data_IF_348467683689
#
_entry.id   IF_348467683689
#
_cell.length_a   1.000
_cell.length_b   1.000
_cell.length_c   1.000
_cell.angle_alpha   90.00
_cell.angle_beta   90.00
_cell.angle_gamma   90.00
#
_symmetry.space_group_name_H-M   'P 1'
#
loop_
_entity.id
_entity.type
_entity.pdbx_description
1 polymer ?
#
# COMPACT_ATOMS: atom_id res chain seq x y z
N UNK A 1 -9.23 10.16 -2.82
CA UNK A 1 -8.38 11.37 -2.75
C UNK A 1 -7.32 11.55 -3.63
N UNK A 2 -6.48 10.76 -4.45
CA UNK A 2 -5.24 11.53 -5.28
C UNK A 2 -5.56 11.65 -7.09
N UNK A 3 -6.53 10.81 -7.08
CA UNK A 3 -7.04 11.29 -8.95
C UNK A 3 -8.73 11.65 -8.60
N UNK A 4 -9.06 12.61 -7.37
CA UNK A 4 -10.40 12.91 -7.57
C UNK A 4 -10.61 14.46 -7.35
N UNK A 5 -11.14 15.08 -8.59
CA UNK A 5 -10.93 16.70 -8.24
C UNK A 5 -10.95 17.34 -7.04
N UNK A 6 -10.66 18.69 -7.13
CA UNK A 6 -10.83 19.00 -5.54
C UNK A 6 -12.23 19.62 -5.35
N UNK A 7 -13.02 19.37 -3.96
CA UNK A 7 -14.35 19.61 -3.95
C UNK A 7 -14.91 19.32 -2.52
N UNK A 8 -15.77 19.13 -1.97
CA UNK A 8 -16.40 19.23 -0.35
C UNK A 8 -15.95 17.61 -0.43
N UNK A 9 -16.02 16.48 -0.93
CA UNK A 9 -15.76 15.26 -0.67
C UNK A 9 -14.22 15.35 -0.53
N UNK A 10 -13.60 15.31 -1.26
CA UNK A 10 -12.06 15.50 -1.59
C UNK A 10 -11.18 16.12 -0.09
N UNK A 11 -12.07 17.06 -0.17
CA UNK A 11 -11.65 18.37 1.10
C UNK A 11 -12.10 17.50 2.82
N UNK A 12 -12.99 16.25 2.58
CA UNK A 12 -14.16 16.22 3.50
C UNK A 12 -12.57 14.48 4.13
N UNK A 13 -12.40 14.06 2.94
CA UNK A 13 -11.59 12.44 3.01
C UNK A 13 -10.25 13.12 3.42
N UNK A 14 -9.72 14.05 2.51
CA UNK A 14 -7.89 14.45 3.39
C UNK A 14 -8.15 14.96 4.88
N UNK A 15 -9.27 15.70 5.29
CA UNK A 15 -9.24 16.02 7.01
C UNK A 15 -9.32 14.76 7.80
N UNK A 16 -10.00 13.66 7.66
CA UNK A 16 -9.96 12.34 7.81
C UNK A 16 -9.10 11.48 8.26
N UNK A 17 -8.23 11.74 6.77
CA UNK A 17 -6.81 11.03 6.81
C UNK A 17 -5.68 11.99 7.73
N UNK A 18 -5.86 12.83 7.34
CA UNK A 18 -4.74 13.82 8.36
C UNK A 18 -4.86 13.88 9.82
N UNK A 19 -6.31 13.82 9.83
CA UNK A 19 -6.40 13.86 11.28
C UNK A 19 -6.54 12.71 12.74
N UNK A 20 -7.17 11.60 11.49
CA UNK A 20 -7.37 10.50 12.49
C UNK A 20 -6.13 9.22 12.09
N UNK A 21 -5.50 9.63 10.64
CA UNK A 21 -4.36 8.33 10.23
C UNK A 21 -3.35 8.78 10.47
N UNK A 22 -2.97 9.58 10.19
CA UNK A 22 -1.78 10.67 9.95
C UNK A 22 -1.22 11.69 11.04
N UNK A 23 -2.02 11.81 12.19
CA UNK A 23 -1.79 12.97 12.97
C UNK A 23 -0.38 11.86 13.87
N UNK A 24 0.21 13.04 14.60
CA UNK A 24 1.59 12.97 15.46
C UNK A 24 0.91 12.13 16.93
N UNK A 25 -0.09 12.32 17.20
CA UNK A 25 -0.94 11.41 17.91
C UNK A 25 -0.57 9.83 17.49
N UNK A 26 -1.51 9.91 16.13
CA UNK A 26 -1.30 8.76 15.90
C UNK A 26 0.07 7.73 15.69
N UNK A 27 0.47 8.72 14.48
CA UNK A 27 1.68 8.17 14.20
C UNK A 27 2.97 7.75 15.52
N UNK A 28 2.45 8.44 16.19
CA UNK A 28 3.77 8.12 17.87
C UNK A 28 3.31 6.95 18.26
N UNK A 29 1.72 6.48 18.72
CA UNK A 29 1.35 5.29 19.20
C UNK A 29 1.60 3.96 18.01
N UNK A 30 2.38 4.10 16.92
CA UNK A 30 2.88 3.21 16.09
C UNK A 30 4.57 3.37 16.53
N UNK A 31 4.77 4.27 17.50
CA UNK A 31 6.25 4.16 18.15
C UNK A 31 7.15 2.80 17.86
N UNK A 32 6.85 2.14 19.10
CA UNK A 32 6.96 0.67 19.57
C UNK A 32 7.24 0.00 17.97
N UNK A 33 5.96 -0.01 17.61
CA UNK A 33 6.11 -0.91 16.39
C UNK A 33 7.52 -0.69 15.19
N UNK A 34 7.63 0.60 15.02
CA UNK A 34 7.99 1.19 13.91
C UNK A 34 9.32 0.51 14.48
N UNK A 35 10.12 1.09 15.93
CA UNK A 35 11.43 0.88 16.61
C UNK A 35 11.72 -1.00 16.41
N UNK A 36 10.82 -1.47 16.21
CA UNK A 36 11.23 -3.06 16.18
C UNK A 36 11.13 -3.70 14.63
N UNK A 37 10.47 -2.57 14.01
CA UNK A 37 10.94 -3.22 12.03
C UNK A 37 12.63 -2.85 11.72
N UNK A 38 12.76 -1.51 12.81
CA UNK A 38 14.30 -0.98 11.94
C UNK A 38 14.97 -1.64 12.59
N UNK A 39 14.75 -2.14 14.16
CA UNK A 39 15.85 -3.32 14.75
C UNK A 39 16.58 -4.49 14.28
N UNK A 40 14.73 -4.94 13.10
CA UNK A 40 15.22 -6.46 12.18
C UNK A 40 16.10 -5.99 11.26
N UNK A 41 15.70 -4.83 10.51
CA UNK A 41 16.60 -4.08 9.60
C UNK A 41 17.87 -3.79 9.26
N UNK A 42 18.10 -2.94 10.53
CA UNK A 42 19.54 -2.83 11.20
C UNK A 42 20.16 -3.76 11.56
N UNK A 43 19.79 -4.90 12.38
CA UNK A 43 20.36 -5.97 12.60
C UNK A 43 20.42 -7.27 11.65
N UNK A 44 20.07 -7.37 10.53
CA UNK A 44 20.47 -7.72 8.84
C UNK A 44 21.20 -6.91 8.46
N UNK A 45 21.30 -5.38 8.49
CA UNK A 45 22.18 -4.79 7.88
C UNK A 45 23.97 -5.05 8.79
N UNK A 46 23.54 -5.45 9.86
CA UNK A 46 24.98 -5.87 10.67
C UNK A 46 25.54 -7.11 10.52
N UNK A 47 24.72 -8.17 10.30
CA UNK A 47 25.06 -9.33 9.92
C UNK A 47 25.77 -9.61 8.17
N UNK A 48 25.23 -8.95 7.52
CA UNK A 48 25.28 -8.84 6.24
C UNK A 48 26.89 -8.22 6.00
N UNK A 49 26.95 -7.25 6.34
CA UNK A 49 28.46 -6.81 7.21
C UNK A 49 29.49 -7.54 7.55
N UNK A 50 28.99 -8.42 8.08
CA UNK A 50 30.15 -8.96 9.02
C UNK A 50 30.20 -10.35 8.25
N UNK A 51 29.17 -10.28 7.38
CA UNK A 51 29.78 -11.59 7.03
C UNK A 51 30.35 -11.07 5.25
N UNK A 52 30.22 -10.01 5.01
CA UNK A 52 31.37 -9.08 3.77
C UNK A 52 30.07 -9.60 2.94
N UNK A 53 28.75 -10.03 2.63
CA UNK A 53 27.75 -9.70 1.41
C UNK A 53 27.19 -8.71 1.17
N UNK A 54 27.18 -8.46 -0.21
CA UNK A 54 26.79 -7.27 -0.42
C UNK A 54 24.95 -7.58 -0.90
N UNK A 55 24.28 -6.43 -0.42
CA UNK A 55 23.04 -6.06 -0.30
C UNK A 55 22.84 -4.60 -1.23
N UNK A 56 21.50 -5.37 -1.67
CA UNK A 56 20.33 -4.38 -1.99
C UNK A 56 19.72 -3.31 -1.20
N UNK A 57 20.32 -2.18 -0.82
CA UNK A 57 19.93 -1.59 -0.06
C UNK A 57 18.74 -0.34 -0.43
N UNK A 58 18.23 -0.89 -1.64
CA UNK A 58 17.41 -0.19 -2.31
C UNK A 58 15.76 -1.11 -1.88
N UNK A 59 16.02 -2.22 -2.91
CA UNK A 59 14.98 -3.22 -2.61
C UNK A 59 14.88 -3.53 -1.13
N UNK A 60 15.75 -3.49 -0.03
CA UNK A 60 15.30 -4.00 1.53
C UNK A 60 15.08 -2.40 1.83
N UNK A 61 15.46 -1.52 1.92
CA UNK A 61 14.48 0.02 2.20
C UNK A 61 12.81 -0.50 1.69
N UNK A 62 12.77 -0.70 0.25
CA UNK A 62 11.38 -0.92 0.23
C UNK A 62 10.66 -1.93 0.49
N UNK A 63 11.23 -2.71 0.42
CA UNK A 63 10.60 -3.64 1.45
C UNK A 63 9.66 -3.76 2.45
N UNK A 64 11.27 -2.76 3.85
CA UNK A 64 10.69 -2.30 5.37
C UNK A 64 9.93 -1.12 5.01
N UNK A 65 9.66 -0.34 4.32
CA UNK A 65 8.76 0.69 3.96
C UNK A 65 7.23 -0.05 3.59
N UNK A 66 7.28 -0.99 2.97
CA UNK A 66 6.11 -1.59 2.38
C UNK A 66 5.42 -2.49 4.12
N UNK A 67 6.34 -3.03 4.39
CA UNK A 67 6.18 -3.68 5.64
C UNK A 67 5.35 -2.74 7.11
N UNK A 68 6.06 -1.78 6.79
CA UNK A 68 5.47 -0.32 7.94
C UNK A 68 4.50 -0.24 7.68
N UNK A 69 3.98 0.00 6.27
CA UNK A 69 2.92 0.72 6.35
C UNK A 69 1.82 -0.08 6.30
N UNK A 70 1.96 -1.79 5.80
CA UNK A 70 0.75 -2.98 5.95
C UNK A 70 0.96 -2.60 7.44
N UNK A 71 1.60 -3.05 8.12
CA UNK A 71 1.73 -3.30 9.99
C UNK A 71 0.98 -1.27 10.25
N UNK A 72 1.13 -0.52 10.31
CA UNK A 72 0.52 0.62 10.42
C UNK A 72 -0.81 0.70 10.53
N UNK A 73 -1.57 0.30 8.60
CA UNK A 73 -2.87 0.55 8.01
C UNK A 73 -3.78 -0.59 8.32
N UNK A 74 -3.09 -2.21 8.38
CA UNK A 74 -3.68 -3.26 8.16
C UNK A 74 -3.61 -4.10 9.77
N UNK A 75 -2.51 -3.62 10.72
CA UNK A 75 -2.24 -4.38 11.53
C UNK A 75 -1.29 -5.37 11.33
N UNK A 76 -1.33 -6.02 10.07
CA UNK A 76 -0.48 -7.20 9.67
C UNK A 76 0.97 -6.93 8.60
N UNK A 77 1.86 -7.78 8.66
CA UNK A 77 3.18 -7.34 7.79
C UNK A 77 3.02 -7.85 5.85
N UNK A 78 3.28 -6.71 5.37
CA UNK A 78 3.12 -6.89 3.83
C UNK A 78 3.57 -8.52 3.17
N UNK A 79 4.73 -9.50 4.56
CA UNK A 79 5.09 -10.33 4.01
C UNK A 79 4.44 -11.57 4.78
N UNK A 80 3.50 -11.62 5.22
CA UNK A 80 2.78 -12.42 6.74
C UNK A 80 1.71 -13.13 5.82
N UNK A 81 1.64 -14.76 5.39
CA UNK A 81 1.11 -16.03 5.24
C UNK A 81 -0.91 -15.55 5.18
N UNK A 82 -1.23 -14.65 5.50
CA UNK A 82 -2.48 -14.16 5.50
C UNK A 82 -2.79 -12.88 4.09
N UNK A 83 -1.55 -12.10 3.54
CA UNK A 83 -1.58 -11.94 2.31
C UNK A 83 -1.05 -13.10 1.79
N UNK A 84 -1.56 -13.57 0.64
CA UNK A 84 -0.71 -14.09 -0.55
C UNK A 84 0.20 -12.87 -0.87
N UNK A 85 1.18 -13.29 0.00
CA UNK A 85 2.56 -12.32 -0.45
C UNK A 85 2.92 -11.94 -2.18
N UNK A 86 2.47 -13.00 -2.84
CA UNK A 86 2.81 -13.19 -4.26
C UNK A 86 1.56 -12.20 -4.82
N UNK A 87 0.06 -12.27 -4.64
CA UNK A 87 -0.64 -12.05 -5.13
C UNK A 87 -0.81 -10.20 -4.50
N UNK A 88 -0.81 -10.20 -3.72
CA UNK A 88 -0.20 -8.95 -3.19
C UNK A 88 0.82 -8.11 -3.76
N UNK A 89 2.10 -8.62 -3.89
CA UNK A 89 3.14 -8.13 -4.57
C UNK A 89 2.90 -7.90 -5.80
N UNK A 90 1.68 -8.84 -6.65
CA UNK A 90 1.88 -8.71 -8.44
C UNK A 90 0.90 -7.42 -8.01
N UNK A 91 0.14 -7.55 -7.33
CA UNK A 91 -0.88 -6.38 -7.60
C UNK A 91 -0.50 -5.12 -7.42
N UNK A 92 0.45 -4.60 -6.56
CA UNK A 92 1.10 -3.53 -6.06
C UNK A 92 2.16 -2.70 -7.34
N UNK A 93 2.69 -3.84 -7.93
CA UNK A 93 3.61 -3.60 -8.67
C UNK A 93 2.57 -3.41 -10.24
N UNK A 94 1.36 -4.08 -10.32
CA UNK A 94 0.55 -3.86 -11.75
C UNK A 94 0.07 -2.47 -11.47
N UNK A 95 -0.29 -2.44 -10.30
CA UNK A 95 -0.51 -1.07 -9.81
C UNK A 95 -0.13 -0.19 -10.42
N UNK A 96 1.27 0.46 -9.84
CA UNK A 96 2.05 0.88 -9.66
C UNK A 96 2.81 1.15 -11.48
N UNK A 97 2.45 0.00 -11.90
CA UNK A 97 2.86 -0.48 -13.95
C UNK A 97 1.95 0.68 -14.57
N UNK A 98 0.87 0.61 -14.61
CA UNK A 98 -0.46 0.86 -14.84
C UNK A 98 -0.56 2.78 -14.31
N UNK A 99 -0.37 3.03 -13.18
CA UNK A 99 -0.59 4.51 -12.86
C UNK A 99 0.97 5.13 -13.24
N UNK A 100 1.91 4.58 -13.55
CA UNK A 100 3.30 5.22 -14.31
C UNK A 100 2.80 5.10 -16.21
N UNK A 101 2.20 4.65 -16.36
CA UNK A 101 1.83 4.14 -17.39
C UNK A 101 0.94 4.99 -18.30
N UNK A 102 1.73 5.99 -19.37
CA UNK A 102 0.72 6.80 -20.18
C UNK A 102 -0.19 6.19 -20.98
N UNK A 103 -1.62 6.52 -20.66
CA UNK A 103 -2.48 6.07 -21.42
C UNK A 103 -3.34 6.84 -22.52
N UNK A 104 -2.93 6.84 -23.44
CA UNK A 104 -3.49 7.51 -24.72
C UNK A 104 -4.80 7.84 -24.83
N UNK A 105 -6.28 7.46 -24.30
CA UNK A 105 -7.25 8.02 -23.84
C UNK A 105 -6.90 9.36 -22.95
N UNK A 106 -5.98 9.59 -22.40
CA UNK A 106 -5.72 11.35 -21.31
C UNK A 106 -5.55 12.46 -22.49
N UNK A 107 -4.62 11.75 -23.36
CA UNK A 107 -3.88 12.76 -24.04
C UNK A 107 -4.58 13.25 -25.71
N UNK A 108 -5.78 11.76 -26.16
CA UNK A 108 -6.93 11.74 -27.23
C UNK A 108 -8.02 11.08 -26.61
N UNK A 109 -9.29 12.34 -26.35
CA UNK A 109 -9.77 11.51 -25.16
C UNK A 109 -11.29 10.50 -26.61
N UNK A 110 -11.21 10.93 -27.45
CA UNK A 110 -11.80 10.02 -28.53
C UNK A 110 -11.41 8.78 -29.15
N UNK A 111 -9.95 8.27 -28.66
CA UNK A 111 -9.21 7.19 -28.59
C UNK A 111 -9.77 6.19 -27.32
N UNK A 112 -10.27 7.11 -26.11
CA UNK A 112 -10.85 6.37 -24.71
C UNK A 112 -11.67 4.96 -25.25
N UNK A 113 -12.43 5.12 -26.17
CA UNK A 113 -13.22 4.16 -26.25
C UNK A 113 -12.41 2.33 -26.66
N UNK A 114 -11.84 2.75 -27.40
CA UNK A 114 -11.04 1.43 -28.18
C UNK A 114 -10.13 0.82 -27.15
N UNK A 115 -9.75 1.57 -25.93
CA UNK A 115 -9.36 0.46 -24.66
C UNK A 115 -7.77 -0.20 -25.41
N UNK A 116 -6.33 1.45 -26.04
CA UNK A 116 -5.97 0.33 -26.92
C UNK A 116 -4.88 0.09 -25.96
N UNK A 117 -5.07 -0.62 -25.22
CA UNK A 117 -3.87 -1.85 -24.28
C UNK A 117 -4.75 -2.41 -23.11
N UNK A 118 -6.10 -2.08 -23.28
CA UNK A 118 -7.07 -3.41 -22.07
C UNK A 118 -6.51 -2.48 -20.92
N UNK A 119 -6.13 -1.27 -20.99
CA UNK A 119 -5.69 -0.27 -19.67
C UNK A 119 -6.97 -0.33 -18.59
N UNK A 120 -7.91 0.71 -19.14
CA UNK A 120 -9.20 0.47 -18.18
C UNK A 120 -9.97 -1.05 -18.07
N UNK A 121 -9.98 -1.97 -18.75
CA UNK A 121 -9.82 -3.35 -18.00
C UNK A 121 -8.89 -3.65 -17.08
N UNK A 122 -8.13 -3.31 -17.38
CA UNK A 122 -6.85 -4.06 -16.16
C UNK A 122 -7.30 -3.29 -15.00
N UNK A 123 -7.22 -2.04 -15.01
CA UNK A 123 -7.38 -1.19 -13.92
C UNK A 123 -8.55 -1.63 -13.17
N UNK A 124 -9.53 -1.68 -13.99
CA UNK A 124 -11.51 -2.59 -13.00
C UNK A 124 -10.81 -3.70 -12.40
N UNK A 125 -10.39 -4.76 -13.10
CA UNK A 125 -9.96 -6.05 -12.36
C UNK A 125 -9.06 -5.41 -10.99
N UNK A 126 -8.04 -4.96 -11.27
CA UNK A 126 -7.30 -4.08 -9.83
C UNK A 126 -8.54 -4.08 -8.90
N UNK A 127 -9.26 -2.34 -9.32
CA UNK A 127 -10.10 -2.09 -8.32
C UNK A 127 -10.74 -2.83 -7.46
N UNK A 128 -11.30 -4.35 -8.33
CA UNK A 128 -12.21 -5.12 -7.51
C UNK A 128 -11.36 -5.61 -6.37
N UNK A 129 -10.26 -6.23 -6.65
CA UNK A 129 -8.95 -6.68 -6.09
C UNK A 129 -8.94 -6.65 -5.02
N UNK A 130 -8.78 -4.81 -5.01
CA UNK A 130 -8.40 -4.14 -4.11
C UNK A 130 -9.82 -4.04 -3.05
N UNK A 131 -10.91 -3.78 -3.44
CA UNK A 131 -12.30 -3.76 -2.84
C UNK A 131 -12.38 -5.31 -2.46
N UNK A 132 -12.44 -6.39 -2.60
CA UNK A 132 -12.47 -7.54 -1.75
C UNK A 132 -11.40 -7.61 -0.85
N UNK A 133 -10.24 -7.56 -1.18
CA UNK A 133 -9.44 -7.46 -0.20
C UNK A 133 -9.26 -6.23 0.59
N UNK A 134 -9.58 -5.13 0.90
CA UNK A 134 -10.02 -4.21 1.59
C UNK A 134 -11.28 -4.46 2.48
N UNK A 135 -12.17 -5.13 2.18
CA UNK A 135 -13.32 -5.60 2.83
C UNK A 135 -13.16 -6.62 3.63
N UNK A 136 -12.61 -7.75 3.36
CA UNK A 136 -12.05 -8.30 3.82
C UNK A 136 -11.35 -8.03 5.96
N UNK A 137 -10.57 -7.17 5.16
CA UNK A 137 -9.88 -6.43 6.39
C UNK A 137 -10.83 -5.01 7.24
N UNK A 138 -11.77 -4.90 6.89
CA UNK A 138 -12.75 -3.94 7.66
C UNK A 138 -13.91 -5.03 8.40
N UNK A 139 -13.99 -6.24 7.61
CA UNK A 139 -14.87 -7.28 8.27
C UNK A 139 -14.46 -7.92 9.37
N UNK A 140 -12.84 -8.25 9.63
CA UNK A 140 -11.98 -8.83 10.53
C UNK A 140 -12.48 -7.84 11.63
N UNK A 141 -11.58 -6.23 11.18
CA UNK A 141 -11.21 -5.57 12.15
C UNK A 141 -12.89 -5.36 12.83
N UNK A 142 -14.24 -5.12 12.41
CA UNK A 142 -15.51 -4.87 12.99
C UNK A 142 -16.04 -6.44 13.89
N UNK A 143 -15.76 -7.62 13.29
CA UNK A 143 -15.97 -8.26 14.57
C UNK A 143 -15.17 -8.41 15.58
N UNK A 144 -14.08 -8.34 15.25
CA UNK A 144 -12.64 -8.05 16.60
C UNK A 144 -13.74 -6.98 17.65
N UNK A 145 -13.91 -6.29 17.22
CA UNK A 145 -14.67 -4.82 17.78
C UNK A 145 -15.54 -5.46 18.79
N UNK A 146 -16.79 -6.29 17.65
CA UNK A 146 -17.92 -7.05 18.24
C UNK A 146 -17.94 -7.61 19.73
N UNK A 147 -16.35 -8.68 19.48
CA UNK A 147 -16.09 -9.60 20.73
C UNK A 147 -15.36 -9.23 21.88
N UNK A 148 -15.40 -7.54 21.86
CA UNK A 148 -14.20 -7.40 22.97
C UNK A 148 -15.55 -5.90 23.59
#
# INVERSE_FOLDING_TARGET
MVFRKYGPHWRKMRKLCTLELLSNIKINSFRSMRKQELGIFVNFIKQASSNHVEVDLSAKFASLSANMSCLMVFGKKYMEEEFDERVFKNIIEETLFLVASPNIGEFFPFLSVFDLRGFIARLKDLAKIFDEFFEKFIDDHVQLKEKN
#
